data_IF_334838844194
#
_entry.id   IF_334838844194
#
_cell.length_a   1.000
_cell.length_b   1.000
_cell.length_c   1.000
_cell.angle_alpha   90.00
_cell.angle_beta   90.00
_cell.angle_gamma   90.00
#
_symmetry.space_group_name_H-M   'P 1'
#
loop_
_entity.id
_entity.type
_entity.pdbx_description
1 polymer ?
#
# COMPACT_ATOMS: atom_id res chain seq x y z
N UNK A 1 9.60 -16.07 -29.83
CA UNK A 1 8.92 -16.47 -28.87
C UNK A 1 7.80 -15.41 -28.78
N UNK A 2 6.62 -15.26 -28.49
CA UNK A 2 5.34 -14.37 -28.68
C UNK A 2 5.98 -14.18 -26.82
N UNK A 3 5.61 -13.03 -26.23
CA UNK A 3 5.47 -12.61 -24.70
C UNK A 3 4.35 -13.21 -24.06
N UNK A 4 4.16 -13.71 -22.84
CA UNK A 4 3.15 -14.24 -22.14
C UNK A 4 1.75 -13.45 -21.78
N UNK A 5 2.04 -12.21 -22.28
CA UNK A 5 0.63 -11.10 -22.60
C UNK A 5 0.89 -10.04 -23.11
N UNK A 6 1.05 -10.50 -24.35
CA UNK A 6 1.04 -9.63 -25.75
C UNK A 6 -0.34 -9.66 -26.02
N UNK A 7 -0.62 -8.37 -26.37
CA UNK A 7 -2.08 -8.22 -26.60
C UNK A 7 -3.47 -7.58 -25.50
N UNK A 8 -2.41 -8.46 -24.34
CA UNK A 8 -3.66 -7.89 -23.23
C UNK A 8 -2.99 -6.35 -22.42
N UNK A 9 -4.79 -5.77 -22.05
CA UNK A 9 -4.51 -4.45 -21.46
C UNK A 9 -4.68 -4.68 -20.36
N UNK A 10 -3.78 -4.13 -19.39
CA UNK A 10 -3.66 -4.26 -17.70
C UNK A 10 -4.08 -3.18 -17.27
N UNK A 11 -4.99 -2.87 -16.26
CA UNK A 11 -5.09 -1.61 -15.73
C UNK A 11 -4.18 -1.74 -14.34
N UNK A 12 -3.88 -0.61 -14.04
CA UNK A 12 -3.26 -0.55 -12.65
C UNK A 12 -3.42 0.64 -11.86
N UNK A 13 -4.25 0.37 -10.91
CA UNK A 13 -4.85 0.98 -9.69
C UNK A 13 -4.10 1.60 -8.66
N UNK A 14 -2.67 1.59 -8.65
CA UNK A 14 -1.64 2.26 -7.70
C UNK A 14 -1.46 3.64 -7.55
N UNK A 15 -1.45 4.55 -6.62
CA UNK A 15 -0.86 6.13 -6.81
C UNK A 15 0.16 6.03 -8.25
N UNK A 16 0.23 7.09 -8.90
CA UNK A 16 0.76 7.18 -10.34
C UNK A 16 2.40 6.97 -9.97
N UNK A 17 3.43 7.85 -8.61
CA UNK A 17 4.44 7.69 -8.42
C UNK A 17 5.34 5.91 -7.81
N UNK A 18 3.95 5.00 -7.73
CA UNK A 18 4.46 3.63 -7.15
C UNK A 18 3.87 2.82 -8.39
N UNK A 19 3.49 3.20 -9.42
CA UNK A 19 3.10 2.29 -10.27
C UNK A 19 4.09 1.75 -11.74
N UNK A 20 5.48 2.70 -11.82
CA UNK A 20 6.35 2.22 -12.28
C UNK A 20 7.15 0.74 -12.20
N UNK A 21 7.00 0.25 -10.94
CA UNK A 21 7.59 -1.01 -11.05
C UNK A 21 7.10 -2.33 -11.43
N UNK A 22 5.67 -2.03 -11.49
CA UNK A 22 4.29 -2.98 -12.03
C UNK A 22 4.25 -2.65 -13.15
N UNK A 23 4.26 -1.96 -13.77
CA UNK A 23 4.77 -1.02 -15.26
C UNK A 23 5.16 -2.62 -16.32
N UNK A 24 6.56 -1.40 -15.59
CA UNK A 24 7.56 -2.63 -16.42
C UNK A 24 7.84 -3.92 -16.24
N UNK A 25 7.29 -4.62 -14.80
CA UNK A 25 6.89 -6.57 -14.78
C UNK A 25 6.13 -6.45 -15.95
N UNK A 26 5.06 -5.73 -16.26
CA UNK A 26 3.64 -6.49 -17.44
C UNK A 26 4.33 -5.80 -18.68
N UNK A 27 5.22 -5.00 -18.77
CA UNK A 27 5.48 -4.48 -19.99
C UNK A 27 6.70 -5.92 -20.72
N UNK A 28 7.28 -5.85 -20.02
CA UNK A 28 8.28 -7.15 -19.87
C UNK A 28 7.66 -8.78 -20.36
N UNK A 29 6.51 -8.64 -20.01
CA UNK A 29 5.58 -9.53 -20.29
C UNK A 29 4.74 -9.27 -21.40
N UNK A 30 5.05 -8.27 -21.91
CA UNK A 30 4.03 -7.68 -23.07
C UNK A 30 2.56 -7.12 -23.09
N UNK A 31 2.17 -6.97 -21.61
CA UNK A 31 1.07 -6.29 -21.69
C UNK A 31 0.95 -4.87 -22.26
N UNK A 32 0.30 -4.29 -22.48
CA UNK A 32 0.03 -2.66 -22.10
C UNK A 32 -0.74 -2.41 -20.97
N UNK A 33 0.04 -1.34 -20.05
CA UNK A 33 -0.18 -1.14 -19.03
C UNK A 33 -0.89 0.37 -19.06
N UNK A 34 -2.42 0.31 -18.37
CA UNK A 34 -2.72 1.89 -18.39
C UNK A 34 -2.82 1.97 -16.57
N UNK A 35 -1.68 2.88 -16.40
CA UNK A 35 -1.79 3.64 -14.66
C UNK A 35 -3.39 4.09 -15.01
N UNK A 36 -4.25 4.02 -13.58
CA UNK A 36 -5.75 4.24 -13.26
C UNK A 36 -5.54 4.46 -11.95
N UNK A 37 -4.77 5.91 -11.17
CA UNK A 37 -4.59 6.02 -9.90
C UNK A 37 -5.93 6.39 -9.13
N UNK A 38 -6.33 4.53 -8.29
CA UNK A 38 -7.74 4.46 -7.87
C UNK A 38 -7.75 5.23 -6.26
N UNK A 39 -6.58 5.91 -5.75
CA UNK A 39 -6.20 6.44 -4.69
C UNK A 39 -5.03 7.47 -5.13
N UNK A 40 -5.19 8.42 -4.23
CA UNK A 40 -4.15 9.64 -4.25
C UNK A 40 -3.32 9.92 -2.72
N UNK A 41 -2.27 10.06 -2.47
CA UNK A 41 -1.74 10.04 -1.22
C UNK A 41 -1.13 11.90 -1.59
N UNK A 42 -2.38 12.35 -0.71
CA UNK A 42 -1.82 14.08 -0.08
C UNK A 42 -0.99 14.27 1.07
N UNK A 43 -0.48 15.15 1.15
CA UNK A 43 0.92 15.22 2.38
C UNK A 43 -0.11 15.84 3.62
N UNK A 44 0.41 15.42 4.52
CA UNK A 44 -0.10 16.12 6.00
C UNK A 44 1.07 17.64 6.40
N UNK A 45 0.19 18.16 6.52
CA UNK A 45 0.95 19.61 7.49
C UNK A 45 0.52 20.03 8.79
N UNK A 46 0.56 19.38 9.61
CA UNK A 46 -0.34 19.76 11.28
C UNK A 46 1.04 20.03 12.18
N UNK A 47 0.66 20.71 13.17
CA UNK A 47 1.24 21.05 14.35
C UNK A 47 1.81 19.45 15.02
N UNK A 48 0.86 18.58 15.08
CA UNK A 48 0.53 17.54 15.20
C UNK A 48 1.96 16.21 14.84
N UNK A 49 2.16 16.41 13.41
CA UNK A 49 2.96 15.70 13.08
C UNK A 49 3.82 15.99 12.95
N UNK A 50 4.03 17.49 12.78
CA UNK A 50 5.31 18.12 12.90
C UNK A 50 6.51 17.99 14.54
N UNK A 51 5.59 17.75 15.36
CA UNK A 51 5.72 17.78 16.82
C UNK A 51 6.01 16.07 17.22
N UNK A 52 5.16 15.53 16.70
CA UNK A 52 5.78 14.23 16.89
C UNK A 52 6.92 13.10 15.94
N UNK A 53 7.36 14.37 14.59
CA UNK A 53 8.52 13.90 14.25
C UNK A 53 10.00 14.77 15.02
N UNK A 54 9.69 15.74 15.35
CA UNK A 54 10.85 15.99 16.38
C UNK A 54 11.12 14.99 17.27
N UNK A 55 10.07 14.88 18.26
CA UNK A 55 9.97 13.71 19.08
C UNK A 55 10.89 12.66 18.66
N UNK A 56 10.62 12.38 17.84
CA UNK A 56 11.15 11.17 16.83
C UNK A 56 12.89 11.31 17.15
N UNK A 57 13.28 12.69 16.26
CA UNK A 57 14.43 12.80 15.92
C UNK A 57 15.04 12.85 17.50
N UNK A 58 14.34 13.57 18.65
CA UNK A 58 14.93 13.59 19.53
C UNK A 58 15.43 12.38 20.33
N UNK A 59 14.82 11.19 19.92
CA UNK A 59 14.64 9.77 20.84
C UNK A 59 13.68 9.70 21.86
N UNK A 60 12.53 10.32 21.53
CA UNK A 60 11.80 10.43 22.66
C UNK A 60 10.82 8.52 22.39
N UNK A 61 11.23 8.38 21.12
CA UNK A 61 10.05 7.28 20.96
C UNK A 61 11.03 6.08 20.82
N UNK A 62 10.61 4.96 21.86
CA UNK A 62 11.14 3.44 21.89
C UNK A 62 10.96 2.80 20.08
N UNK A 63 9.87 2.86 19.81
CA UNK A 63 9.78 2.56 18.31
C UNK A 63 8.36 3.34 17.50
N UNK A 64 8.68 3.14 16.40
CA UNK A 64 8.25 3.73 14.95
C UNK A 64 7.08 2.44 14.51
N UNK A 65 6.19 2.78 14.03
CA UNK A 65 5.03 2.02 13.14
C UNK A 65 5.20 2.88 12.03
N UNK A 66 5.17 1.59 11.09
CA UNK A 66 5.60 1.75 9.65
C UNK A 66 4.40 0.76 8.88
N UNK A 67 2.52 1.45 8.40
CA UNK A 67 1.82 0.39 8.17
C UNK A 67 2.14 0.75 6.64
N UNK A 68 2.31 1.91 5.86
CA UNK A 68 2.16 1.72 4.00
C UNK A 68 4.11 2.35 4.39
N UNK A 69 4.06 2.24 2.81
CA UNK A 69 5.57 2.72 2.13
C UNK A 69 5.17 3.97 1.99
N UNK A 70 3.73 4.76 1.80
CA UNK A 70 4.60 6.36 2.25
C UNK A 70 4.37 6.87 3.15
N UNK A 71 4.24 5.96 4.49
CA UNK A 71 4.56 6.90 6.13
C UNK A 71 6.19 6.49 5.89
N UNK A 72 6.80 6.20 5.26
CA UNK A 72 8.54 5.58 4.98
C UNK A 72 8.77 7.09 4.38
N UNK A 73 7.85 7.44 3.24
CA UNK A 73 8.13 8.91 1.64
C UNK A 73 8.08 9.81 2.98
N UNK A 74 7.16 10.20 3.94
CA UNK A 74 7.13 11.33 4.81
C UNK A 74 7.96 11.17 5.89
N UNK A 75 8.75 9.86 6.41
CA UNK A 75 9.38 10.38 7.16
C UNK A 75 11.17 11.01 6.39
N UNK A 76 11.29 10.13 5.22
CA UNK A 76 12.10 10.71 4.24
C UNK A 76 12.25 12.31 3.47
N UNK A 77 11.13 12.64 3.89
CA UNK A 77 10.67 14.02 3.40
C UNK A 77 10.42 14.81 4.21
N UNK A 78 10.83 14.68 5.46
CA UNK A 78 10.35 15.57 6.24
C UNK A 78 11.35 15.75 7.68
N UNK A 79 12.22 14.54 7.78
CA UNK A 79 13.34 14.11 9.02
C UNK A 79 14.84 14.56 8.11
N UNK A 80 15.85 15.40 8.61
CA UNK A 80 17.17 15.31 8.37
C UNK A 80 17.69 14.29 7.67
N UNK A 81 17.51 13.47 7.81
CA UNK A 81 17.73 12.03 7.55
C UNK A 81 17.27 10.60 7.96
N UNK A 82 18.22 9.39 7.91
CA UNK A 82 17.48 8.12 8.21
C UNK A 82 17.93 7.79 9.92
N UNK A 83 19.27 9.03 10.61
CA UNK A 83 19.51 8.83 11.78
C UNK A 83 19.05 9.38 12.45
N UNK A 84 18.11 10.12 11.97
CA UNK A 84 16.86 11.20 12.63
C UNK A 84 15.67 9.60 13.08
N UNK A 85 16.05 8.27 13.02
CA UNK A 85 14.83 7.57 13.33
C UNK A 85 15.71 6.79 14.20
N UNK A 86 15.69 7.10 15.39
CA UNK A 86 16.51 6.24 16.57
C UNK A 86 15.99 5.27 17.36
N UNK A 87 14.63 5.44 17.09
CA UNK A 87 13.59 4.35 17.21
C UNK A 87 13.82 3.48 16.91
N UNK A 88 13.35 1.96 17.44
CA UNK A 88 13.35 0.64 16.43
C UNK A 88 12.26 0.58 15.62
N UNK A 89 12.52 0.19 14.75
CA UNK A 89 11.26 0.11 13.37
C UNK A 89 10.65 -1.41 13.41
N UNK A 90 9.12 -1.09 13.58
CA UNK A 90 7.81 -2.25 12.50
C UNK A 90 7.58 -2.03 11.48
N UNK A 91 7.72 -2.78 10.78
CA UNK A 91 7.26 -2.44 9.47
C UNK A 91 6.16 -3.45 8.84
N UNK A 92 4.94 -3.64 8.45
CA UNK A 92 3.48 -3.79 8.21
C UNK A 92 4.09 -5.27 7.13
N UNK A 93 5.08 -4.55 6.42
CA UNK A 93 5.03 -5.98 5.59
C UNK A 93 6.06 -6.19 4.36
N UNK A 94 6.76 -6.60 3.69
CA UNK A 94 8.02 -6.74 3.13
C UNK A 94 8.01 -5.23 2.22
N UNK A 95 7.01 -5.00 1.35
CA UNK A 95 6.76 -4.25 0.65
C UNK A 95 7.48 -3.01 1.32
N UNK A 96 7.16 -2.38 2.41
CA UNK A 96 7.29 -1.29 3.47
C UNK A 96 8.77 -1.31 4.09
N UNK A 97 9.14 -2.64 4.29
CA UNK A 97 10.13 -2.69 4.96
C UNK A 97 11.60 -2.89 3.73
N UNK A 98 11.44 -2.93 2.73
CA UNK A 98 12.27 -2.84 1.84
C UNK A 98 12.20 -0.91 1.45
N UNK A 99 11.07 -0.13 1.35
CA UNK A 99 11.17 1.00 0.97
C UNK A 99 11.90 1.66 1.81
N UNK A 100 12.05 1.55 3.63
CA UNK A 100 12.40 1.77 4.99
C UNK A 100 13.94 1.34 4.70
N UNK A 101 14.13 -0.05 4.09
CA UNK A 101 15.48 -0.40 4.49
C UNK A 101 16.44 0.53 2.86
N UNK A 102 15.89 1.16 2.19
CA UNK A 102 16.53 1.64 0.83
C UNK A 102 16.55 2.83 1.41
N UNK A 103 15.65 3.25 2.03
CA UNK A 103 16.40 4.97 2.13
C UNK A 103 17.06 4.89 3.31
N UNK A 104 17.13 4.12 4.46
CA UNK A 104 17.70 3.88 6.19
C UNK A 104 19.45 3.37 5.89
N UNK A 105 18.99 2.58 5.10
CA UNK A 105 20.25 1.82 4.83
C UNK A 105 20.78 0.66 6.00
N UNK A 106 19.23 0.01 6.67
CA UNK A 106 18.90 -0.61 7.89
C UNK A 106 17.96 -1.38 7.51
N UNK A 107 17.96 -2.30 8.05
CA UNK A 107 16.70 -3.27 8.02
C UNK A 107 15.22 -2.99 9.38
N UNK A 108 14.27 -2.68 9.29
CA UNK A 108 13.41 -2.82 10.23
C UNK A 108 13.29 -3.48 11.21
N UNK A 109 13.37 -3.77 12.92
CA UNK A 109 13.36 -4.26 13.67
C UNK A 109 12.39 -5.86 13.56
N UNK A 110 11.45 -5.03 12.90
CA UNK A 110 10.24 -6.18 13.02
C UNK A 110 9.27 -5.88 11.87
N UNK A 111 9.04 -7.16 11.24
CA UNK A 111 8.29 -7.23 10.11
C UNK A 111 7.09 -8.79 11.00
N UNK A 112 5.78 -8.45 10.53
CA UNK A 112 5.28 -9.45 10.68
C UNK A 112 4.90 -10.75 9.58
N UNK A 113 4.37 -11.94 10.04
CA UNK A 113 4.59 -13.01 8.74
C UNK A 113 3.39 -12.89 7.67
N UNK A 114 2.45 -12.24 8.89
CA UNK A 114 1.16 -11.98 7.71
C UNK A 114 0.86 -10.20 7.85
N UNK A 115 0.94 -9.93 6.78
CA UNK A 115 0.86 -7.74 6.80
C UNK A 115 -0.41 -7.77 6.60
N UNK A 116 -0.81 -7.72 7.83
CA UNK A 116 -1.89 -6.94 8.19
C UNK A 116 -1.83 -6.16 9.58
N UNK A 117 -2.11 -5.18 9.83
CA UNK A 117 -2.20 -4.33 11.68
C UNK A 117 -2.70 -5.12 12.68
N UNK A 118 -3.17 -6.09 12.44
CA UNK A 118 -3.45 -7.34 13.36
C UNK A 118 -2.09 -8.26 14.14
N UNK A 119 -1.48 -8.59 12.54
CA UNK A 119 -1.00 -9.45 12.70
C UNK A 119 0.68 -8.78 13.16
N UNK A 120 0.69 -7.20 12.84
CA UNK A 120 1.85 -6.43 13.17
C UNK A 120 1.83 -6.50 15.09
N UNK A 121 0.58 -6.01 15.54
CA UNK A 121 0.55 -5.79 16.66
C UNK A 121 0.61 -6.90 17.70
N UNK A 122 0.10 -8.36 16.92
CA UNK A 122 0.41 -9.47 17.78
C UNK A 122 1.93 -9.72 17.65
N UNK A 123 2.71 -9.67 16.64
CA UNK A 123 4.06 -9.95 16.68
C UNK A 123 5.34 -8.60 17.58
N UNK A 124 4.35 -7.61 17.91
CA UNK A 124 5.09 -6.38 18.86
C UNK A 124 5.38 -7.01 20.47
N UNK A 125 6.45 -6.74 20.41
CA UNK A 125 7.16 -7.29 21.78
C UNK A 125 6.29 -6.34 23.13
N UNK A 126 5.78 -7.32 24.44
CA UNK A 126 5.57 -6.52 25.45
C UNK A 126 6.73 -5.67 25.80
N UNK A 127 6.33 -4.59 26.46
CA UNK A 127 7.13 -3.42 27.06
C UNK A 127 6.53 -2.18 27.52
N UNK A 128 7.14 -1.17 27.12
CA UNK A 128 7.12 0.56 28.11
C UNK A 128 7.77 1.15 27.00
N UNK A 129 7.20 2.54 27.68
CA UNK A 129 7.87 3.76 26.47
C UNK A 129 6.81 3.98 25.56
N UNK A 130 7.35 5.21 24.71
CA UNK A 130 6.71 6.09 23.38
C UNK A 130 6.43 5.15 22.35
N UNK A 131 5.30 4.77 22.03
CA UNK A 131 5.52 4.17 19.67
C UNK A 131 4.76 5.51 19.24
N UNK A 132 5.46 5.80 17.75
CA UNK A 132 4.97 6.62 17.26
C UNK A 132 4.17 5.73 16.24
N UNK A 133 2.96 5.80 16.28
CA UNK A 133 2.07 5.66 15.07
C UNK A 133 1.59 6.64 13.66
N UNK A 134 2.38 6.45 12.91
CA UNK A 134 2.59 7.19 11.40
C UNK A 134 1.57 6.98 10.91
N UNK A 135 0.56 6.84 10.46
CA UNK A 135 -0.60 6.34 9.82
C UNK A 135 -1.41 7.54 8.21
N UNK A 136 -1.97 6.61 7.84
CA UNK A 136 -2.78 7.34 7.16
C UNK A 136 -4.02 7.76 8.02
N UNK A 137 -5.19 8.90 7.31
CA UNK A 137 -6.26 9.63 8.08
C UNK A 137 -7.14 8.49 8.13
N UNK A 138 -7.33 7.44 7.02
CA UNK A 138 -8.35 6.44 7.12
C UNK A 138 -8.04 5.09 7.48
N UNK A 139 -6.44 4.94 8.00
CA UNK A 139 -6.45 3.64 8.54
C UNK A 139 -7.44 2.80 9.53
N UNK A 140 -7.36 2.01 10.33
CA UNK A 140 -8.66 1.43 11.11
C UNK A 140 -7.90 1.62 12.12
N UNK A 141 -8.67 1.30 13.28
CA UNK A 141 -8.71 1.43 14.57
C UNK A 141 -7.83 0.45 15.12
N UNK A 142 -7.41 0.16 16.12
CA UNK A 142 -6.99 -0.91 17.25
C UNK A 142 -5.63 -1.50 17.12
N UNK A 143 -4.63 -0.85 16.09
CA UNK A 143 -3.23 -1.03 16.49
C UNK A 143 -2.76 -0.62 17.45
N UNK A 144 -2.96 1.02 18.13
CA UNK A 144 -2.94 1.24 19.20
C UNK A 144 -3.14 0.83 20.00
N UNK A 145 -4.38 0.62 20.24
CA UNK A 145 -5.08 -0.08 21.19
C UNK A 145 -4.22 -1.33 21.86
N UNK A 146 -4.13 -2.53 21.06
CA UNK A 146 -3.53 -3.59 20.87
C UNK A 146 -1.39 -3.38 21.58
N UNK A 147 -1.54 -2.27 21.40
CA UNK A 147 0.01 -1.81 21.57
C UNK A 147 -0.13 -1.40 23.25
N UNK A 148 -1.24 -0.52 23.52
CA UNK A 148 -1.56 -0.54 24.58
C UNK A 148 -1.57 -1.15 25.87
N UNK A 149 -2.40 -2.45 25.27
CA UNK A 149 -2.39 -3.68 26.08
C UNK A 149 -1.45 -4.32 26.35
N UNK A 150 -0.45 -4.21 25.69
CA UNK A 150 1.23 -4.67 25.42
C UNK A 150 2.12 -3.99 26.74
N UNK A 151 1.56 -2.56 26.87
CA UNK A 151 2.47 -2.12 27.94
C UNK A 151 3.15 -0.42 27.50
N UNK A 152 2.93 -0.51 25.99
CA UNK A 152 3.20 0.59 25.48
C UNK A 152 2.11 2.21 25.39
N UNK A 153 2.98 3.01 25.21
CA UNK A 153 1.95 4.12 24.87
C UNK A 153 1.93 5.00 23.64
N UNK A 154 1.58 4.58 22.53
CA UNK A 154 1.21 4.56 21.59
C UNK A 154 0.38 6.31 21.23
N UNK A 155 0.87 6.83 20.23
CA UNK A 155 1.04 8.09 19.71
C UNK A 155 0.79 8.30 18.35
N UNK A 156 -0.34 8.42 18.12
CA UNK A 156 -1.18 8.29 16.79
C UNK A 156 -1.18 9.90 16.18
N UNK A 157 -0.63 9.59 14.63
CA UNK A 157 -0.77 11.10 14.05
C UNK A 157 -1.03 10.86 12.42
N UNK A 158 -1.57 11.54 11.78
CA UNK A 158 -1.77 11.66 10.05
C UNK A 158 -0.71 11.93 9.82
N UNK A 159 0.03 10.69 9.29
CA UNK A 159 1.15 10.96 8.12
C UNK A 159 0.85 11.33 6.94
N UNK A 160 -0.34 10.98 6.54
CA UNK A 160 -0.73 11.51 5.43
C UNK A 160 -2.08 11.45 5.13
N UNK A 161 -3.25 11.81 3.97
CA UNK A 161 -4.22 11.36 3.97
C UNK A 161 -4.69 11.28 2.16
N UNK A 162 -5.15 9.77 2.57
CA UNK A 162 -5.86 9.02 1.11
C UNK A 162 -7.14 9.46 0.72
N UNK A 163 -6.87 10.38 -0.85
CA UNK A 163 -7.65 10.96 -1.93
C UNK A 163 -8.25 9.81 -2.06
N UNK A 164 -9.84 9.63 -2.67
CA UNK A 164 -10.23 8.80 -3.87
C UNK A 164 -11.05 9.94 -4.50
N UNK A 165 -10.30 9.34 -5.90
CA UNK A 165 -11.08 10.03 -7.59
C UNK A 165 -11.96 10.34 -7.54
N UNK A 166 -13.10 11.14 -7.93
CA UNK A 166 -14.24 10.90 -8.35
C UNK A 166 -14.39 10.42 -9.42
N UNK A 167 -13.54 10.37 -10.12
CA UNK A 167 -13.61 9.61 -11.17
C UNK A 167 -12.08 9.08 -12.18
N UNK A 168 -12.45 7.77 -12.23
CA UNK A 168 -11.11 7.40 -13.29
C UNK A 168 -10.08 8.47 -14.19
N UNK A 169 -8.99 8.27 -14.91
CA UNK A 169 -8.47 8.73 -15.53
C UNK A 169 -8.88 8.50 -16.95
N UNK A 170 -9.15 9.65 -18.13
CA UNK A 170 -9.90 9.82 -19.65
C UNK A 170 -9.62 7.81 -20.01
N UNK A 171 -8.33 7.74 -20.22
CA UNK A 171 -8.15 6.60 -20.87
C UNK A 171 -8.11 5.45 -20.07
N UNK A 172 -8.06 5.09 -18.78
CA UNK A 172 -8.75 4.34 -18.42
C UNK A 172 -10.46 3.57 -18.40
N UNK A 173 -11.16 5.21 -18.14
CA UNK A 173 -13.10 5.31 -18.64
C UNK A 173 -13.32 4.38 -19.92
N UNK A 174 -12.41 5.27 -20.79
CA UNK A 174 -12.75 4.69 -21.99
C UNK A 174 -12.47 3.28 -22.65
N UNK A 175 -10.91 2.88 -22.08
CA UNK A 175 -11.07 1.51 -22.49
C UNK A 175 -11.78 0.56 -21.67
N UNK A 176 -12.78 0.81 -20.28
CA UNK A 176 -13.09 0.57 -19.47
C UNK A 176 -14.90 0.10 -20.32
N UNK A 177 -15.11 1.19 -20.62
CA UNK A 177 -16.34 1.13 -21.64
C UNK A 177 -16.14 0.58 -22.83
N UNK A 178 -15.03 0.43 -23.83
CA UNK A 178 -15.13 -0.25 -24.81
C UNK A 178 -14.61 -1.73 -24.43
N UNK A 179 -14.75 -2.34 -23.23
CA UNK A 179 -14.37 -3.29 -23.05
C UNK A 179 -13.03 -4.03 -23.36
N UNK A 180 -12.26 -3.00 -23.59
CA UNK A 180 -10.31 -3.51 -23.72
C UNK A 180 -9.64 -3.56 -22.74
N UNK A 181 -10.00 -3.80 -21.30
CA UNK A 181 -9.25 -4.27 -20.35
C UNK A 181 -9.67 -5.67 -19.97
N UNK A 182 -8.42 -6.24 -19.93
CA UNK A 182 -8.09 -7.79 -19.92
C UNK A 182 -8.48 -7.77 -18.30
N UNK A 183 -7.53 -6.87 -17.61
CA UNK A 183 -6.99 -7.47 -15.99
C UNK A 183 -7.30 -5.57 -15.38
N UNK A 184 -7.71 -6.27 -14.17
CA UNK A 184 -7.69 -4.69 -12.81
C UNK A 184 -6.23 -5.33 -11.89
N UNK A 185 -5.37 -4.53 -11.35
CA UNK A 185 -5.48 -4.76 -10.38
C UNK A 185 -4.93 -4.07 -9.06
N UNK A 186 -5.29 -4.65 -7.94
CA UNK A 186 -5.49 -3.77 -6.84
C UNK A 186 -3.62 -4.79 -5.69
N UNK A 187 -3.84 -3.40 -5.31
CA UNK A 187 -2.57 -3.44 -4.12
C UNK A 187 -2.68 -3.02 -2.52
N UNK A 188 -3.83 -2.94 -2.50
CA UNK A 188 -4.35 -2.46 -1.34
C UNK A 188 -5.77 -2.22 -1.55
N UNK A 189 -6.74 -2.85 -0.28
CA UNK A 189 -8.48 -2.16 0.17
C UNK A 189 -8.79 -0.92 -0.08
N UNK A 190 -7.99 0.31 0.23
CA UNK A 190 -7.93 1.71 -0.34
C UNK A 190 -8.25 1.74 -1.84
N UNK A 191 -7.60 0.62 -2.75
CA UNK A 191 -7.41 0.92 -4.29
C UNK A 191 -8.56 0.25 -4.65
N UNK A 192 -9.02 -0.61 -3.97
CA UNK A 192 -10.47 -1.29 -4.41
C UNK A 192 -11.56 -0.47 -3.92
N UNK A 193 -11.38 0.30 -2.77
CA UNK A 193 -12.74 1.04 -2.59
C UNK A 193 -13.16 2.64 -3.79
N UNK A 194 -11.41 3.32 -4.36
CA UNK A 194 -11.35 4.44 -4.38
C UNK A 194 -11.75 3.47 -6.19
N UNK A 195 -11.46 2.67 -6.60
CA UNK A 195 -11.73 2.30 -8.03
C UNK A 195 -13.31 2.20 -7.98
N UNK A 196 -13.81 1.36 -7.22
CA UNK A 196 -15.12 1.21 -7.17
C UNK A 196 -16.22 2.66 -7.01
N UNK A 197 -15.71 3.32 -5.85
CA UNK A 197 -16.13 4.59 -6.16
C UNK A 197 -16.24 5.73 -6.94
N UNK A 198 -15.08 5.14 -8.02
CA UNK A 198 -14.47 6.16 -9.17
C UNK A 198 -15.25 5.41 -10.69
N UNK A 199 -15.59 4.40 -10.56
CA UNK A 199 -16.44 3.30 -11.63
C UNK A 199 -17.31 4.03 -12.45
N UNK A 200 -16.84 4.20 -13.31
CA UNK A 200 -18.20 4.23 -14.27
C UNK A 200 -18.81 3.18 -14.77
N UNK A 201 -19.14 3.38 -16.46
CA UNK A 201 -19.48 2.12 -17.09
C UNK A 201 -18.84 1.41 -17.58
N UNK A 202 -18.76 0.32 -17.57
CA UNK A 202 -17.85 -0.94 -18.12
C UNK A 202 -18.58 -1.93 -18.62
N UNK A 203 -18.02 -2.40 -19.82
CA UNK A 203 -17.66 -3.29 -21.05
C UNK A 203 -17.13 -4.44 -20.70
N UNK A 204 -17.85 -5.37 -20.36
CA UNK A 204 -16.86 -7.10 -19.91
C UNK A 204 -16.37 -7.15 -18.82
N UNK A 205 -15.81 -8.33 -18.37
CA UNK A 205 -15.59 -8.78 -16.96
C UNK A 205 -14.04 -8.60 -16.76
N UNK A 206 -13.00 -7.66 -16.60
CA UNK A 206 -11.80 -7.60 -16.30
C UNK A 206 -11.41 -8.53 -15.54
N UNK A 207 -10.86 -9.33 -15.74
CA UNK A 207 -10.28 -10.48 -14.65
C UNK A 207 -9.22 -9.73 -12.88
N UNK A 208 -9.48 -9.72 -12.10
CA UNK A 208 -9.52 -8.97 -10.93
C UNK A 208 -8.06 -9.88 -9.97
N UNK A 209 -7.30 -9.00 -10.06
CA UNK A 209 -5.93 -9.76 -9.48
C UNK A 209 -5.31 -8.65 -7.98
N UNK A 210 -5.46 -9.08 -6.78
CA UNK A 210 -5.54 -8.95 -5.61
C UNK A 210 -3.97 -8.82 -5.20
N UNK A 211 -3.30 -7.89 -4.53
CA UNK A 211 -2.27 -8.31 -4.01
C UNK A 211 -1.79 -9.30 -2.87
N UNK A 212 -2.82 -9.16 -1.92
CA UNK A 212 -2.88 -10.16 -1.03
C UNK A 212 -4.64 -10.27 -0.18
N UNK A 213 -4.43 -11.48 0.80
CA UNK A 213 -6.05 -12.05 0.91
C UNK A 213 -7.14 -10.41 1.77
N UNK A 214 -6.20 -9.54 2.01
CA UNK A 214 -7.09 -8.35 2.30
C UNK A 214 -7.65 -7.70 1.65
N UNK A 215 -6.30 -7.52 0.34
CA UNK A 215 -7.20 -6.44 -0.64
C UNK A 215 -8.51 -7.71 -1.09
N UNK A 216 -8.02 -8.82 -1.26
CA UNK A 216 -9.06 -10.31 -2.08
C UNK A 216 -10.68 -9.81 -1.83
N UNK A 217 -10.54 -9.66 0.12
CA UNK A 217 -11.56 -9.63 1.00
C UNK A 217 -12.48 -8.41 0.38
N UNK A 218 -11.44 -7.46 0.68
CA UNK A 218 -12.40 -5.79 0.32
C UNK A 218 -12.88 -6.03 -1.21
N UNK A 219 -12.05 -6.43 -2.27
CA UNK A 219 -12.95 -6.56 -3.71
C UNK A 219 -13.86 -7.39 -3.61
N UNK A 220 -13.88 -8.68 -2.87
CA UNK A 220 -15.21 -9.22 -2.92
C UNK A 220 -16.66 -8.99 -2.32
N UNK A 221 -16.05 -7.75 -1.26
CA UNK A 221 -17.36 -7.10 -0.12
C UNK A 221 -18.20 -5.92 -1.28
N UNK A 222 -17.07 -5.32 -2.20
CA UNK A 222 -17.76 -4.72 -3.38
C UNK A 222 -18.34 -5.34 -4.36
N UNK A 223 -18.97 -7.08 -4.88
CA UNK A 223 -18.92 -7.62 -5.89
C UNK A 223 -18.06 -7.58 -6.61
N UNK A 224 -17.02 -7.81 -6.64
CA UNK A 224 -15.76 -7.70 -7.81
C UNK A 224 -15.32 -9.43 -7.11
N UNK A 225 -15.56 -9.82 -8.61
CA UNK A 225 -15.23 -11.30 -8.69
C UNK A 225 -13.56 -11.78 -8.54
N UNK A 226 -13.01 -11.93 -7.59
CA UNK A 226 -11.61 -12.45 -7.25
C UNK A 226 -11.06 -13.56 -8.07
N UNK A 227 -10.05 -13.22 -9.30
CA UNK A 227 -9.60 -14.33 -10.27
C UNK A 227 -7.67 -14.55 -9.64
N UNK A 228 -7.55 -14.03 -8.92
CA UNK A 228 -6.16 -14.21 -8.43
C UNK A 228 -5.60 -13.37 -7.48
N UNK A 229 -5.10 -14.22 -6.34
CA UNK A 229 -4.32 -13.35 -5.45
C UNK A 229 -2.89 -13.73 -5.35
N UNK A 230 -1.73 -12.49 -5.47
CA UNK A 230 -0.57 -12.90 -5.41
C UNK A 230 0.03 -13.65 -3.68
N UNK A 231 1.30 -14.51 -4.48
CA UNK A 231 1.63 -14.71 -3.28
C UNK A 231 3.48 -15.41 -3.82
N UNK A 232 4.11 -14.77 -3.58
CA UNK A 232 4.17 -13.93 -1.71
C UNK A 232 3.55 -12.50 -1.91
N UNK A 233 3.55 -11.30 -1.35
CA UNK A 233 2.46 -10.17 -1.46
C UNK A 233 3.63 -8.77 -2.09
N UNK A 234 3.65 -9.47 -3.31
CA UNK A 234 4.86 -8.13 -3.82
C UNK A 234 4.23 -7.91 -5.08
N UNK A 235 4.95 -6.91 -6.00
CA UNK A 235 4.35 -6.24 -6.71
C UNK A 235 4.84 -7.48 -8.04
N UNK A 236 6.12 -8.11 -7.89
CA UNK A 236 6.30 -9.09 -8.99
C UNK A 236 5.66 -10.31 -8.88
N UNK A 237 5.14 -11.13 -7.91
CA UNK A 237 4.10 -11.91 -7.64
C UNK A 237 2.57 -10.99 -8.11
N UNK A 238 2.17 -10.24 -7.87
CA UNK A 238 0.97 -9.51 -8.86
C UNK A 238 1.62 -9.52 -10.36
N UNK A 239 2.37 -9.45 -10.77
CA UNK A 239 2.84 -9.36 -12.46
C UNK A 239 2.76 -11.16 -12.91
N UNK A 240 3.26 -11.47 -12.09
CA UNK A 240 3.04 -13.29 -11.90
C UNK A 240 1.22 -13.82 -11.52
N UNK A 241 0.81 -12.96 -11.20
CA UNK A 241 -0.69 -13.79 -11.13
C UNK A 241 -1.70 -13.00 -12.17
N UNK A 242 -1.08 -11.87 -12.96
CA UNK A 242 -1.72 -10.97 -13.78
C UNK A 242 -1.69 -12.07 -15.26
N UNK A 243 -0.35 -12.75 -15.24
CA UNK A 243 -0.31 -13.92 -16.32
C UNK A 243 -1.16 -15.04 -16.02
N UNK A 244 -1.34 -15.16 -14.92
CA UNK A 244 -1.59 -16.97 -14.91
C UNK A 244 -3.18 -16.54 -14.96
N UNK A 245 -3.88 -15.33 -14.57
CA UNK A 245 -5.21 -15.09 -14.83
C UNK A 245 -5.58 -14.84 -16.13
N UNK A 246 -4.94 -14.25 -17.20
CA UNK A 246 -5.00 -14.02 -18.37
C UNK A 246 -4.43 -15.35 -19.73
N UNK A 247 -3.63 -16.37 -19.34
CA UNK A 247 -3.06 -17.14 -19.90
C UNK A 247 -3.79 -18.34 -19.64
#
# INVERSE_FOLDING_TARGET
MTKPLAGRTVLVTRPADQSLELVKLLDRLGARSIVAPAIGIAPVRSAALTRALRELASGEYRWVTLTSRATVDVLRDRLGGPRDVRAKVAAIGVGTAEAFRRWARRAPDLVPRTFTTVALARAFPRGNGRVLCARADIAPEGLEDSLAAKGWSPTRVDAYRTRMPRTLPPAAREALRRGEVDAVTFTSASTVRGFVGALGAVKGAPKVVCIGPVTAKEARAHGLTVHAVANPHTVEAVAAAVQRALG
#
